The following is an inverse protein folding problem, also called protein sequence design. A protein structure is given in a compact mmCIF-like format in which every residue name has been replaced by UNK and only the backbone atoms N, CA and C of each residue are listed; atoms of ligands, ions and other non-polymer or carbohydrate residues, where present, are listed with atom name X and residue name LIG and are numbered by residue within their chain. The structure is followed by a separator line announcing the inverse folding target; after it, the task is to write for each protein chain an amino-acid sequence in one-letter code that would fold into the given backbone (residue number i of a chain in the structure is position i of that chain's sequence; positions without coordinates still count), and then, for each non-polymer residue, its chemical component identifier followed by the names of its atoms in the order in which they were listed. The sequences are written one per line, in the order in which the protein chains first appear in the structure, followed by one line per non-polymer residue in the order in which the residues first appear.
data_IF_338112991599
#
_entry.id   IF_338112991599
#
_cell.length_a   1.000
_cell.length_b   1.000
_cell.length_c   1.000
_cell.angle_alpha   90.00
_cell.angle_beta   90.00
_cell.angle_gamma   90.00
#
_symmetry.space_group_name_H-M   'P 1'
#
loop_
_entity.id
_entity.type
_entity.pdbx_description
1 polymer ?
#
# COMPACT_ATOMS: atom_id res chain seq x y z
N UNK A 1 -7.75 4.64 -14.13
CA UNK A 1 -6.07 3.76 -14.53
C UNK A 1 -6.39 2.26 -13.37
N UNK A 2 -6.45 1.43 -13.19
CA UNK A 2 -6.59 0.54 -11.94
C UNK A 2 -5.43 0.28 -11.20
N UNK A 3 -5.08 0.10 -9.60
CA UNK A 3 -4.29 0.23 -8.75
C UNK A 3 -2.63 -0.68 -9.49
N UNK A 4 -3.02 -1.57 -10.34
CA UNK A 4 -1.79 -2.46 -10.65
C UNK A 4 -1.22 -1.71 -11.36
N UNK A 5 -2.23 -1.12 -12.64
CA UNK A 5 -1.95 -0.01 -14.08
C UNK A 5 -0.54 0.73 -13.70
N UNK A 6 -1.12 1.79 -12.33
CA UNK A 6 0.01 2.56 -12.01
C UNK A 6 1.02 1.92 -11.50
N UNK A 7 0.74 1.15 -10.42
CA UNK A 7 2.28 0.34 -9.86
C UNK A 7 3.32 -0.21 -10.52
N UNK A 8 2.68 -0.71 -11.42
CA UNK A 8 3.48 -1.59 -12.51
C UNK A 8 4.26 -0.05 -13.41
N UNK A 9 3.44 0.75 -13.78
CA UNK A 9 3.80 2.13 -14.19
C UNK A 9 5.23 2.58 -12.97
N UNK A 10 4.81 2.36 -11.96
CA UNK A 10 5.74 2.78 -10.59
C UNK A 10 7.39 2.17 -10.72
N UNK A 11 6.79 0.82 -10.75
CA UNK A 11 7.94 0.14 -10.77
C UNK A 11 8.87 0.28 -11.52
N UNK A 12 8.67 0.17 -13.39
CA UNK A 12 9.28 0.74 -14.47
C UNK A 12 10.06 2.07 -14.38
N UNK A 13 9.51 3.03 -13.41
CA UNK A 13 10.25 4.21 -13.39
C UNK A 13 11.27 3.88 -12.13
N UNK A 14 10.79 3.51 -11.20
CA UNK A 14 12.00 3.32 -9.76
C UNK A 14 12.95 2.06 -10.73
N UNK A 15 12.32 1.31 -11.35
CA UNK A 15 14.14 0.55 -11.95
C UNK A 15 14.71 1.21 -12.99
N UNK A 16 14.88 1.84 -13.83
CA UNK A 16 14.79 2.99 -14.40
C UNK A 16 15.66 3.81 -13.66
N UNK A 17 15.43 4.48 -12.79
CA UNK A 17 15.68 5.44 -11.66
C UNK A 17 17.14 5.47 -10.72
N UNK A 18 16.66 3.55 -10.57
CA UNK A 18 17.52 3.13 -9.72
C UNK A 18 18.83 2.63 -10.35
N UNK A 19 18.41 2.28 -12.17
CA UNK A 19 19.93 1.43 -12.72
C UNK A 19 20.24 2.72 -13.30
N UNK A 20 20.18 4.09 -12.77
CA UNK A 20 20.60 5.10 -13.91
C UNK A 20 21.21 5.87 -12.46
N UNK A 21 21.43 5.75 -11.51
CA UNK A 21 21.81 6.02 -10.41
C UNK A 21 23.13 5.06 -9.68
N UNK A 22 22.72 4.04 -10.27
CA UNK A 22 23.65 2.53 -9.96
C UNK A 22 24.70 2.27 -10.65
N UNK A 23 25.39 3.25 -11.94
CA UNK A 23 25.84 2.83 -12.71
C UNK A 23 27.51 2.29 -12.28
N UNK A 24 27.51 2.52 -10.95
CA UNK A 24 29.06 2.06 -10.35
C UNK A 24 28.73 1.21 -9.89
N UNK A 25 27.59 0.79 -9.00
CA UNK A 25 27.20 -0.58 -8.10
C UNK A 25 27.17 -1.89 -9.38
N UNK A 26 27.83 -2.85 -8.82
CA UNK A 26 27.38 -4.30 -9.34
C UNK A 26 26.26 -4.46 -9.91
N UNK A 27 26.24 -4.79 -10.86
CA UNK A 27 24.52 -4.62 -12.01
C UNK A 27 24.07 -5.86 -11.66
N UNK A 28 24.42 -7.06 -11.10
CA UNK A 28 23.85 -8.48 -10.58
C UNK A 28 22.86 -7.73 -9.18
N UNK A 29 23.49 -6.95 -8.41
CA UNK A 29 23.02 -6.57 -7.39
C UNK A 29 21.42 -5.63 -7.87
N UNK A 30 21.49 -5.02 -8.49
CA UNK A 30 20.35 -3.82 -9.04
C UNK A 30 19.18 -5.43 -10.26
N UNK A 31 19.94 -6.05 -10.51
CA UNK A 31 19.03 -7.20 -11.38
C UNK A 31 18.08 -8.29 -10.68
N UNK A 32 18.89 -8.32 -9.70
CA UNK A 32 18.48 -9.27 -8.25
C UNK A 32 17.03 -8.80 -7.32
N UNK A 33 16.67 -6.79 -7.18
CA UNK A 33 16.82 -6.62 -6.90
C UNK A 33 15.27 -6.10 -7.03
N UNK A 34 15.14 -5.57 -8.44
CA UNK A 34 14.09 -5.31 -9.44
C UNK A 34 13.18 -7.09 -9.60
N UNK A 35 14.31 -8.11 -10.03
CA UNK A 35 13.62 -9.83 -9.87
C UNK A 35 12.68 -10.25 -8.59
N UNK A 36 13.10 -9.75 -7.18
CA UNK A 36 12.65 -9.52 -6.34
C UNK A 36 11.34 -8.65 -6.08
N UNK A 37 11.56 -7.64 -6.34
CA UNK A 37 10.07 -6.99 -6.49
C UNK A 37 9.27 -6.85 -7.18
N UNK A 38 9.74 -7.59 -9.33
CA UNK A 38 8.56 -7.95 -9.21
C UNK A 38 8.00 -9.25 -9.10
N UNK A 39 8.32 -10.26 -8.74
CA UNK A 39 8.30 -11.32 -7.80
C UNK A 39 6.97 -11.45 -6.32
N UNK A 40 7.66 -10.18 -5.96
CA UNK A 40 6.61 -9.61 -4.95
C UNK A 40 5.04 -9.06 -5.33
N UNK A 41 4.90 -8.12 -6.53
CA UNK A 41 4.27 -7.80 -6.97
C UNK A 41 3.67 -9.01 -8.14
N UNK A 42 3.67 -9.64 -7.87
CA UNK A 42 3.20 -10.80 -8.85
C UNK A 42 2.30 -11.48 -7.54
N UNK A 43 3.00 -11.83 -6.56
CA UNK A 43 2.21 -12.61 -5.06
C UNK A 43 1.18 -11.23 -4.78
N UNK A 44 1.20 -9.84 -5.28
CA UNK A 44 0.27 -9.03 -4.48
C UNK A 44 -0.90 -9.04 -5.46
N UNK A 45 -0.27 -9.42 -6.37
CA UNK A 45 -1.68 -9.56 -7.54
C UNK A 45 -2.28 -10.24 -7.96
N UNK A 46 -1.92 -11.59 -7.26
CA UNK A 46 -2.41 -12.89 -7.21
C UNK A 46 -3.30 -12.73 -5.87
N UNK A 47 -2.49 -12.38 -4.85
CA UNK A 47 -3.51 -11.94 -3.58
C UNK A 47 -5.19 -10.81 -3.84
N UNK A 48 -4.47 -9.80 -4.56
CA UNK A 48 -5.61 -8.85 -4.51
C UNK A 48 -6.92 -8.99 -4.80
N UNK A 49 -6.75 -9.63 -6.29
CA UNK A 49 -8.25 -9.73 -6.30
C UNK A 49 -9.04 -11.30 -5.72
N UNK A 50 -8.38 -12.44 -5.02
CA UNK A 50 -8.50 -13.44 -4.30
C UNK A 50 -9.64 -12.95 -2.73
N UNK A 51 -8.56 -12.06 -2.41
CA UNK A 51 -8.89 -11.89 -0.84
C UNK A 51 -9.14 -9.96 -0.59
N UNK A 52 -8.23 -9.24 -0.55
CA UNK A 52 -8.55 -7.84 -0.89
C UNK A 52 -9.45 -7.23 -1.26
N UNK A 53 -9.59 -7.37 -2.67
CA UNK A 53 -10.57 -6.24 -3.36
C UNK A 53 -11.94 -6.96 -2.74
N UNK A 54 -12.14 -8.12 -2.88
CA UNK A 54 -13.59 -9.38 -2.11
C UNK A 54 -14.01 -8.55 -0.77
N UNK A 55 -12.89 -8.72 0.56
CA UNK A 55 -13.13 -7.91 1.90
C UNK A 55 -13.46 -6.63 1.98
N UNK A 56 -12.77 -5.73 0.87
CA UNK A 56 -13.13 -4.25 0.79
C UNK A 56 -14.77 -3.81 0.24
N UNK A 57 -15.29 -4.98 -0.83
CA UNK A 57 -16.49 -5.02 -1.55
C UNK A 57 -17.24 -5.37 -0.27
N UNK A 58 -17.24 -6.58 0.42
CA UNK A 58 -17.81 -6.86 1.60
C UNK A 58 -18.31 -5.32 2.63
N UNK A 59 -17.21 -4.81 3.16
CA UNK A 59 -16.93 -4.09 4.04
C UNK A 59 -17.53 -2.12 3.45
N UNK A 60 -16.89 -1.79 2.42
CA UNK A 60 -17.80 -0.74 2.10
C UNK A 60 -18.43 -0.63 0.89
N UNK A 61 -18.51 -1.87 -0.01
CA UNK A 61 -19.84 -1.71 -1.64
C UNK A 61 -18.05 -1.32 -2.30
N UNK A 62 -19.20 -2.09 -3.84
CA UNK A 62 -17.84 -1.82 -5.36
C UNK A 62 -17.85 -0.52 -5.39
N UNK A 63 -16.75 0.03 -5.90
CA UNK A 63 -16.17 1.54 -6.71
C UNK A 63 -16.08 2.75 -5.82
N UNK A 64 -16.16 2.57 -4.32
CA UNK A 64 -15.60 3.43 -3.45
C UNK A 64 -14.49 4.22 -3.65
N UNK A 65 -14.44 5.19 -3.41
CA UNK A 65 -12.81 5.59 -3.20
C UNK A 65 -12.42 5.51 -1.58
N UNK A 66 -11.60 4.65 -1.35
CA UNK A 66 -11.50 4.59 0.60
C UNK A 66 -10.09 5.55 0.57
N UNK A 67 -10.37 5.93 1.81
CA UNK A 67 -9.21 6.94 2.13
C UNK A 67 -8.45 5.92 3.02
N UNK A 68 -7.51 6.00 3.28
CA UNK A 68 -6.57 5.06 4.09
C UNK A 68 -5.33 5.56 4.57
N UNK A 69 -5.25 5.75 6.24
CA UNK A 69 -4.42 6.21 6.58
C UNK A 69 -3.27 5.43 7.91
N UNK A 70 -2.08 5.28 7.87
CA UNK A 70 -1.12 4.64 8.34
C UNK A 70 -0.69 5.27 10.13
N UNK A 71 -1.06 4.65 11.46
CA UNK A 71 -0.60 5.25 12.35
C UNK A 71 0.10 4.14 13.44
N UNK A 72 0.95 4.67 14.48
CA UNK A 72 1.88 3.80 15.07
C UNK A 72 0.56 3.55 16.05
N UNK A 73 0.46 2.01 16.95
CA UNK A 73 -0.55 1.37 17.35
C UNK A 73 0.19 1.29 19.41
N UNK A 74 -0.72 0.91 20.27
CA UNK A 74 -0.37 1.40 21.39
C UNK A 74 0.91 0.28 21.93
N UNK A 75 0.67 -0.38 21.35
CA UNK A 75 2.15 -1.85 21.04
C UNK A 75 3.22 -1.35 20.43
N UNK A 76 4.65 -1.04 20.89
CA UNK A 76 5.58 -1.54 19.88
C UNK A 76 6.11 -2.19 18.96
N UNK A 77 6.19 -2.02 17.57
CA UNK A 77 5.88 -2.83 16.53
C UNK A 77 4.72 -2.85 16.12
N UNK A 78 3.47 -2.29 16.35
CA UNK A 78 2.33 -2.11 15.59
C UNK A 78 2.00 -0.92 14.59
N UNK A 79 1.33 -1.19 13.92
CA UNK A 79 0.65 -0.59 12.65
C UNK A 79 -0.82 -0.33 12.73
N UNK A 80 -1.45 0.76 12.98
CA UNK A 80 -2.61 1.18 12.64
C UNK A 80 -3.28 1.47 11.33
N UNK A 81 -3.91 0.26 10.51
CA UNK A 81 -4.51 1.05 9.57
C UNK A 81 -5.56 1.21 9.35
N UNK A 82 -6.43 2.79 8.94
CA UNK A 82 -8.04 2.81 9.26
C UNK A 82 -8.33 3.28 7.80
N UNK A 83 -9.28 2.65 7.14
CA UNK A 83 -10.07 2.87 6.06
C UNK A 83 -11.02 3.30 5.79
N UNK A 84 -11.74 4.45 5.12
CA UNK A 84 -12.79 4.60 5.29
C UNK A 84 -13.89 5.45 3.78
N UNK A 85 -14.77 5.29 3.75
CA UNK A 85 -15.35 5.85 2.68
C UNK A 85 -16.03 7.36 3.06
N UNK A 86 -15.21 7.84 2.32
CA UNK A 86 -15.53 10.02 2.57
C UNK A 86 -16.76 10.47 2.28
N UNK A 87 -17.51 9.63 1.40
CA UNK A 87 -18.81 10.30 1.35
C UNK A 87 -19.82 8.81 2.23
N UNK A 88 -19.71 8.01 2.81
CA UNK A 88 -20.05 7.83 3.32
C UNK A 88 -19.74 7.85 4.89
N UNK A 89 -19.66 8.81 5.44
CA UNK A 89 -18.56 8.85 6.73
C UNK A 89 -19.60 8.69 8.07
N UNK A 90 -20.86 9.37 7.73
CA UNK A 90 -21.87 8.90 8.76
C UNK A 90 -22.60 7.95 8.99
N UNK A 91 -22.46 7.20 7.42
CA UNK A 91 -23.46 5.81 7.57
C UNK A 91 -22.93 4.67 7.29
N UNK A 92 -21.42 4.59 7.56
CA UNK A 92 -20.68 3.36 7.57
C UNK A 92 -18.94 3.99 8.58
N UNK A 93 -19.07 2.73 9.52
CA UNK A 93 -17.85 3.74 10.16
C UNK A 93 -16.85 3.06 9.61
N UNK A 94 -15.70 4.23 9.53
CA UNK A 94 -14.53 3.11 9.46
C UNK A 94 -13.62 2.12 9.87
N UNK A 95 -12.96 0.99 9.35
CA UNK A 95 -12.61 -0.04 9.31
C UNK A 95 -11.28 0.37 10.39
N UNK A 96 -11.07 -0.48 11.16
CA UNK A 96 -9.72 -0.17 11.56
C UNK A 96 -8.88 -1.95 11.73
N UNK A 97 -7.72 -1.86 10.90
CA UNK A 97 -6.98 -3.06 10.97
C UNK A 97 -5.68 -2.86 12.36
N UNK A 98 -5.28 -4.13 12.68
CA UNK A 98 -4.07 -4.07 13.38
C UNK A 98 -3.20 -4.71 12.33
N UNK A 99 -2.35 -4.06 12.19
CA UNK A 99 -1.14 -5.15 11.26
C UNK A 99 0.42 -5.16 12.49
N UNK A 100 0.88 -5.98 11.85
CA UNK A 100 2.51 -5.97 12.51
C UNK A 100 3.52 -5.06 11.65
N UNK A 101 4.25 -3.96 12.22
CA UNK A 101 5.29 -3.20 11.84
C UNK A 101 5.87 -3.88 10.94
N UNK A 102 6.42 -3.31 9.58
CA UNK A 102 7.42 -3.49 8.58
C UNK A 102 8.82 -2.92 9.47
N UNK A 103 9.29 -3.65 8.91
CA UNK A 103 10.99 -2.78 9.48
C UNK A 103 10.57 -1.26 8.35
N UNK A 104 10.69 0.09 9.48
CA UNK A 104 10.72 1.87 8.29
C UNK A 104 12.03 1.83 9.61
N UNK A 105 12.51 2.73 8.18
CA UNK A 105 13.52 4.00 8.72
C UNK A 105 12.75 4.93 9.48
N UNK A 106 11.81 5.29 9.38
CA UNK A 106 11.19 6.63 9.83
C UNK A 106 9.73 5.78 10.78
N UNK A 107 9.35 6.63 11.78
CA UNK A 107 8.59 5.96 12.79
C UNK A 107 7.03 6.50 12.12
N UNK A 108 6.22 5.59 12.31
CA UNK A 108 4.58 6.17 11.86
C UNK A 108 4.07 7.53 12.76
N UNK A 109 3.36 8.17 12.61
CA UNK A 109 2.92 9.16 13.10
C UNK A 109 1.99 8.56 14.92
N UNK A 110 2.34 8.91 15.99
CA UNK A 110 1.46 8.51 17.03
C UNK A 110 -0.23 8.77 16.97
N UNK A 111 0.25 10.01 15.87
CA UNK A 111 -1.41 10.17 16.79
C UNK A 111 -2.68 10.25 14.94
N UNK A 112 -3.56 10.25 14.61
CA UNK A 112 -4.12 10.20 13.56
C UNK A 112 -4.59 11.22 13.24
N UNK A 113 -4.26 12.45 13.97
CA UNK A 113 -4.23 13.62 12.93
C UNK A 113 -3.13 14.15 12.58
N UNK A 114 -2.12 13.36 12.54
CA UNK A 114 -0.65 13.61 11.89
C UNK A 114 -0.36 12.23 10.60
N UNK A 115 -1.28 11.67 10.37
CA UNK A 115 -1.31 10.79 9.62
C UNK A 115 -1.28 11.09 8.21
N UNK A 116 -0.58 10.91 7.39
CA UNK A 116 -1.26 11.19 5.73
C UNK A 116 -2.32 10.55 5.09
N UNK A 117 -3.02 11.05 4.70
CA UNK A 117 -4.51 10.22 3.95
C UNK A 117 -3.96 10.37 2.90
N UNK A 118 -4.21 8.73 2.31
CA UNK A 118 -3.55 8.82 1.09
C UNK A 118 -4.79 7.55 0.74
N UNK A 119 -4.96 7.86 -0.87
CA UNK A 119 -6.54 7.49 -1.66
C UNK A 119 -6.30 6.49 -2.04
N UNK A 120 -7.49 5.14 -1.92
CA UNK A 120 -7.47 4.19 -2.68
C UNK A 120 -8.28 3.93 -3.83
N UNK A 121 -8.01 4.33 -4.88
CA UNK A 121 -9.28 4.87 -6.36
C UNK A 121 -8.77 3.19 -6.46
N UNK A 122 -9.97 2.99 -7.09
CA UNK A 122 -10.86 1.93 -8.52
C UNK A 122 -9.80 0.87 -8.08
N UNK A 123 -10.20 0.03 -6.69
CA UNK A 123 -9.81 -1.17 -6.28
C UNK A 123 -10.73 -2.49 -6.86
N UNK A 124 -11.38 -2.02 -7.75
CA UNK A 124 -11.76 -2.66 -8.76
C UNK A 124 -10.80 -3.89 -10.08
#
# INVERSE_FOLDING_TARGET
MGFFTWLGTWLDRVAESVFNWLVDVTTWVVERLIAFLKALFEKLQKIWPALVAPALAAAFGEISVLYVIFYAGAVLGQTIMELWDPLNLNSKPSQVFKLKQAPQSSPLPELRSEAKVLELENWN
#
